data_IF_514425873535
#
_entry.id   IF_514425873535
#
_cell.length_a   1.000
_cell.length_b   1.000
_cell.length_c   1.000
_cell.angle_alpha   90.00
_cell.angle_beta   90.00
_cell.angle_gamma   90.00
#
_symmetry.space_group_name_H-M   'P 1'
#
loop_
_entity.id
_entity.type
_entity.pdbx_description
1 polymer ?
#
# COMPACT_ATOMS: atom_id res chain seq x y z
N UNK A 1 13.05 11.14 13.33
CA UNK A 1 12.29 9.87 13.50
C UNK A 1 12.83 8.75 12.87
N UNK A 2 12.68 7.70 13.03
CA UNK A 2 13.30 6.13 12.64
C UNK A 2 12.19 5.02 12.46
N UNK A 3 11.60 4.82 11.74
CA UNK A 3 10.67 3.84 11.53
C UNK A 3 11.19 2.80 10.21
N UNK A 4 10.81 1.46 10.51
CA UNK A 4 11.01 0.28 10.20
C UNK A 4 9.92 -0.35 9.34
N UNK A 5 9.57 -0.50 8.18
CA UNK A 5 8.37 -1.15 7.59
C UNK A 5 8.83 -3.00 6.93
N UNK A 6 8.09 -3.50 6.54
CA UNK A 6 7.97 -4.55 5.97
C UNK A 6 7.37 -4.37 4.50
N UNK A 7 7.97 -4.97 3.52
CA UNK A 7 7.04 -4.75 2.59
C UNK A 7 7.65 -6.22 1.62
N UNK A 8 5.95 -6.84 0.37
CA UNK A 8 6.36 -7.91 -0.24
C UNK A 8 6.71 -7.13 -1.80
N UNK A 9 7.77 -7.46 -2.43
CA UNK A 9 7.64 -7.04 -4.22
C UNK A 9 7.92 -8.55 -4.89
N UNK A 10 7.73 -8.00 -6.08
CA UNK A 10 8.17 -9.42 -6.82
C UNK A 10 9.67 -8.99 -8.07
N UNK A 11 10.44 -9.96 -7.67
CA UNK A 11 12.02 -9.13 -8.75
C UNK A 11 11.83 -10.41 -9.59
N UNK A 12 12.44 -10.04 -11.08
CA UNK A 12 12.59 -10.45 -12.23
C UNK A 12 13.88 -11.89 -12.01
N UNK A 13 13.55 -12.78 -12.12
CA UNK A 13 14.83 -13.80 -11.38
C UNK A 13 15.64 -14.00 -13.09
N UNK A 14 15.30 -13.07 -13.91
CA UNK A 14 16.34 -13.22 -15.27
C UNK A 14 17.27 -11.92 -15.28
N UNK A 15 15.88 -10.61 -14.97
CA UNK A 15 17.32 -9.46 -15.28
C UNK A 15 17.11 -9.02 -13.41
N UNK A 16 17.09 -9.14 -12.74
CA UNK A 16 17.32 -8.44 -11.30
C UNK A 16 16.16 -7.69 -11.39
N UNK A 17 15.38 -6.88 -12.01
CA UNK A 17 14.45 -5.98 -11.95
C UNK A 17 13.24 -5.62 -11.26
N UNK A 18 12.57 -4.99 -10.45
CA UNK A 18 11.58 -4.99 -9.96
C UNK A 18 10.70 -4.98 -10.60
N UNK A 19 9.62 -5.31 -10.34
CA UNK A 19 8.09 -5.22 -10.74
C UNK A 19 7.20 -3.81 -10.27
N UNK A 20 7.27 -2.70 -11.08
CA UNK A 20 6.78 -1.64 -10.76
C UNK A 20 5.45 -1.23 -11.09
N UNK A 21 5.04 -1.99 -12.10
CA UNK A 21 3.46 -2.32 -12.67
C UNK A 21 3.00 -3.44 -13.55
N UNK A 22 2.16 -4.09 -13.58
CA UNK A 22 1.62 -4.64 -14.08
C UNK A 22 0.15 -4.49 -14.98
N UNK A 23 -0.53 -4.74 -16.11
CA UNK A 23 -1.80 -4.15 -16.27
C UNK A 23 -2.29 -5.67 -17.43
N UNK A 24 -3.84 -5.66 -17.74
CA UNK A 24 -4.22 -6.54 -18.44
C UNK A 24 -4.16 -5.57 -19.92
N UNK A 25 -4.21 -6.03 -21.26
CA UNK A 25 -4.13 -5.19 -22.36
C UNK A 25 -6.08 -5.59 -22.68
N UNK A 26 -6.57 -4.95 -23.05
CA UNK A 26 -7.88 -4.67 -23.33
C UNK A 26 -8.05 -5.75 -24.37
N UNK A 27 -9.32 -6.40 -24.27
CA UNK A 27 -9.77 -7.13 -25.41
C UNK A 27 -8.46 -8.77 -25.60
N UNK A 28 -7.66 -9.17 -25.27
CA UNK A 28 -6.58 -10.07 -25.18
C UNK A 28 -6.48 -10.96 -23.32
N UNK A 29 -5.99 -12.08 -23.76
CA UNK A 29 -5.42 -12.65 -22.83
C UNK A 29 -4.12 -12.52 -22.20
N UNK A 30 -3.46 -10.91 -22.61
CA UNK A 30 -2.04 -10.83 -22.46
C UNK A 30 -2.28 -9.57 -21.38
N UNK A 31 -0.87 -9.24 -20.68
CA UNK A 31 -0.14 -8.71 -19.45
C UNK A 31 0.98 -7.93 -20.24
N UNK A 32 0.60 -6.59 -19.73
CA UNK A 32 2.05 -5.69 -19.88
C UNK A 32 2.24 -5.36 -18.65
N UNK A 33 3.72 -5.51 -18.18
CA UNK A 33 4.87 -5.60 -17.21
C UNK A 33 5.69 -4.11 -17.60
N UNK A 34 5.54 -3.11 -16.38
CA UNK A 34 7.10 -2.47 -16.47
C UNK A 34 7.86 -2.52 -15.34
N UNK A 35 8.91 -2.54 -15.23
CA UNK A 35 10.23 -3.14 -14.24
C UNK A 35 10.78 -1.85 -14.11
N UNK A 36 11.38 -1.82 -12.96
CA UNK A 36 12.38 -0.82 -12.87
C UNK A 36 14.01 -1.82 -12.10
N UNK A 37 14.91 -0.78 -12.34
CA UNK A 37 15.87 -1.32 -11.53
C UNK A 37 15.93 -0.93 -10.32
N UNK A 38 15.47 0.00 -9.65
CA UNK A 38 15.44 0.93 -8.36
C UNK A 38 14.25 0.44 -7.44
N UNK A 39 14.14 -0.01 -6.54
CA UNK A 39 13.69 -0.69 -5.47
C UNK A 39 12.55 0.25 -4.98
N UNK A 40 12.69 1.40 -4.61
CA UNK A 40 11.73 2.62 -4.36
C UNK A 40 10.53 2.58 -5.35
N UNK A 41 10.41 1.95 -6.86
CA UNK A 41 9.58 2.03 -7.69
C UNK A 41 8.62 0.58 -7.78
N UNK A 42 8.89 -0.07 -6.81
CA UNK A 42 8.51 -1.27 -6.65
C UNK A 42 6.98 -1.21 -6.54
N UNK A 43 6.03 -2.30 -7.03
CA UNK A 43 5.20 -2.29 -6.61
C UNK A 43 4.99 -2.99 -5.27
N UNK A 44 4.60 -2.38 -3.98
CA UNK A 44 4.74 -3.11 -2.40
C UNK A 44 3.49 -3.46 -2.20
N UNK A 45 3.40 -4.39 -1.35
CA UNK A 45 2.33 -5.02 -0.34
C UNK A 45 2.66 -5.30 0.50
N UNK A 46 1.78 -5.19 1.92
CA UNK A 46 2.15 -5.24 3.05
C UNK A 46 2.27 -6.58 3.39
N UNK A 47 2.77 -7.28 4.21
CA UNK A 47 2.79 -9.06 4.37
C UNK A 47 1.45 -9.41 5.11
N UNK A 48 0.72 -8.26 5.81
CA UNK A 48 -0.47 -8.64 6.22
C UNK A 48 -1.57 -8.85 5.21
N UNK A 49 -1.84 -7.95 3.85
CA UNK A 49 -2.33 -7.92 2.99
C UNK A 49 -2.00 -9.25 1.77
N UNK A 50 -1.07 -10.07 1.87
CA UNK A 50 -0.24 -11.15 0.87
C UNK A 50 -0.73 -12.27 2.18
N UNK A 51 -0.53 -12.43 3.41
CA UNK A 51 -1.08 -13.27 3.91
C UNK A 51 -2.34 -14.04 3.70
N UNK A 52 -3.29 -13.64 2.91
CA UNK A 52 -4.27 -14.32 2.53
C UNK A 52 -3.82 -14.56 0.92
N UNK A 53 -3.34 -13.49 0.40
CA UNK A 53 -3.41 -13.60 -0.72
C UNK A 53 -1.97 -14.59 -1.84
N UNK A 54 -1.43 -15.23 -0.98
CA UNK A 54 -0.12 -15.31 -1.24
C UNK A 54 0.13 -16.09 -1.88
N UNK A 55 -0.81 -17.00 -2.29
CA UNK A 55 -0.62 -18.21 -3.40
C UNK A 55 -1.05 -17.91 -4.87
N UNK A 56 -2.08 -16.31 -4.94
CA UNK A 56 -2.37 -15.79 -5.69
C UNK A 56 -1.02 -14.89 -6.30
N UNK A 57 -0.38 -14.24 -5.07
CA UNK A 57 0.79 -13.37 -6.06
C UNK A 57 2.05 -14.05 -6.20
N UNK A 58 2.06 -14.94 -5.70
CA UNK A 58 2.84 -16.46 -6.21
C UNK A 58 2.87 -16.85 -7.44
N UNK A 59 1.30 -17.03 -7.87
CA UNK A 59 1.32 -17.31 -9.94
C UNK A 59 1.63 -16.10 -10.31
N UNK A 60 1.24 -15.05 -9.78
CA UNK A 60 1.29 -13.98 -10.23
C UNK A 60 2.98 -13.81 -10.98
N UNK A 61 3.73 -13.77 -9.69
CA UNK A 61 5.18 -13.87 -9.29
C UNK A 61 5.82 -14.85 -10.62
N UNK A 62 5.05 -15.55 -10.74
CA UNK A 62 5.47 -17.34 -11.60
C UNK A 62 4.97 -17.23 -12.96
N UNK A 63 4.44 -16.43 -13.38
CA UNK A 63 3.81 -15.95 -14.59
C UNK A 63 4.65 -14.86 -15.37
N UNK A 64 5.04 -14.16 -14.68
CA UNK A 64 6.17 -13.22 -14.81
C UNK A 64 8.02 -13.65 -15.01
N UNK A 65 8.21 -14.61 -14.61
CA UNK A 65 9.40 -15.13 -14.68
C UNK A 65 9.95 -14.61 -13.13
N UNK A 66 9.47 -14.41 -12.15
CA UNK A 66 9.91 -13.51 -10.92
C UNK A 66 9.88 -14.25 -9.67
N UNK A 67 10.01 -13.78 -8.52
CA UNK A 67 10.55 -14.63 -7.37
C UNK A 67 9.62 -13.20 -6.55
N UNK A 68 8.43 -13.60 -5.04
CA UNK A 68 8.55 -12.69 -4.04
C UNK A 68 9.69 -12.76 -3.06
N UNK A 69 10.02 -11.49 -2.90
CA UNK A 69 10.83 -10.72 -1.75
C UNK A 69 10.16 -9.99 -0.66
N UNK A 70 10.78 -10.51 0.42
CA UNK A 70 10.47 -9.49 1.57
C UNK A 70 12.04 -8.58 1.71
N UNK A 71 10.79 -6.88 1.78
CA UNK A 71 12.27 -6.05 1.88
C UNK A 71 12.16 -5.98 3.76
N UNK A 72 12.80 -5.27 4.29
CA UNK A 72 12.82 -4.98 5.91
C UNK A 72 13.66 -3.60 5.15
N UNK A 73 12.81 -2.71 5.60
CA UNK A 73 13.45 -1.33 4.98
C UNK A 73 13.75 -0.33 6.01
N UNK A 74 14.83 0.14 6.60
CA UNK A 74 14.43 1.34 7.35
C UNK A 74 14.63 3.07 7.43
N UNK A 75 13.87 3.23 7.63
CA UNK A 75 13.61 4.90 6.96
C UNK A 75 14.25 5.86 8.25
N UNK A 76 15.08 6.91 7.77
CA UNK A 76 15.62 7.92 8.87
C UNK A 76 14.48 9.03 8.40
N UNK A 77 13.67 9.82 9.14
CA UNK A 77 13.14 11.09 8.84
C UNK A 77 13.29 12.53 9.57
N UNK A 78 13.48 13.24 8.70
CA UNK A 78 14.30 14.98 9.32
C UNK A 78 13.64 15.97 8.77
N UNK A 79 12.97 16.86 9.15
CA UNK A 79 12.81 18.15 8.38
C UNK A 79 13.88 18.80 7.56
N UNK A 80 13.70 19.40 6.34
CA UNK A 80 14.19 20.19 5.58
C UNK A 80 15.72 20.88 6.22
N UNK A 81 15.02 21.90 7.97
CA UNK A 81 16.25 22.06 8.43
C UNK A 81 16.58 21.08 9.63
N UNK A 82 16.60 19.70 9.59
CA UNK A 82 17.38 18.80 10.75
C UNK A 82 16.57 18.49 11.77
N UNK A 83 15.71 19.05 12.00
CA UNK A 83 14.85 19.04 13.11
C UNK A 83 14.01 17.29 13.19
N UNK A 84 13.76 16.54 14.27
CA UNK A 84 12.57 15.37 14.47
C UNK A 84 11.37 15.77 13.94
N UNK A 85 10.50 15.35 12.96
CA UNK A 85 8.93 15.76 12.66
C UNK A 85 8.19 15.57 13.48
N UNK A 86 7.49 16.30 13.65
CA UNK A 86 6.09 16.52 14.47
C UNK A 86 5.38 14.67 14.00
N UNK A 87 5.21 13.86 15.09
CA UNK A 87 4.32 12.89 15.19
C UNK A 87 3.02 13.20 14.91
N UNK A 88 2.01 12.70 13.75
CA UNK A 88 0.95 12.89 13.42
C UNK A 88 0.01 12.39 13.32
N UNK A 89 -0.03 11.26 14.01
CA UNK A 89 -0.39 9.70 14.07
C UNK A 89 -1.65 10.09 14.82
N UNK A 90 -1.70 10.35 16.58
CA UNK A 90 -2.81 10.86 16.89
C UNK A 90 -3.37 11.99 16.39
N UNK A 91 -3.11 13.01 15.82
CA UNK A 91 -4.16 14.20 15.18
C UNK A 91 -4.62 14.13 14.13
N UNK A 92 -4.36 12.87 13.32
CA UNK A 92 -5.27 12.38 12.21
C UNK A 92 -6.24 11.34 12.57
N UNK A 93 -5.79 10.69 14.28
CA UNK A 93 -7.13 9.19 14.09
C UNK A 93 -8.13 10.30 15.04
N UNK A 94 -7.50 11.33 15.61
CA UNK A 94 -8.73 12.29 16.86
C UNK A 94 -9.65 12.57 15.25
N UNK A 95 -9.14 13.35 14.64
CA UNK A 95 -9.58 14.05 13.25
C UNK A 95 -10.66 13.28 12.37
N UNK A 96 -10.59 11.59 12.36
CA UNK A 96 -11.17 10.73 11.75
C UNK A 96 -12.25 10.39 12.85
N UNK A 97 -11.69 10.14 14.23
CA UNK A 97 -12.85 9.99 14.99
C UNK A 97 -14.06 11.33 15.00
N UNK A 98 -13.82 12.39 15.07
CA UNK A 98 -14.25 13.72 14.95
C UNK A 98 -15.32 13.76 14.13
N UNK A 99 -15.01 13.01 12.44
CA UNK A 99 -15.78 13.19 11.77
C UNK A 99 -16.65 12.07 11.23
N UNK A 100 -16.26 10.88 11.96
CA UNK A 100 -17.10 9.84 11.95
C UNK A 100 -18.33 10.14 12.76
N UNK A 101 -18.29 10.59 14.22
CA UNK A 101 -19.15 11.16 14.95
C UNK A 101 -19.94 11.90 14.60
N UNK A 102 -19.74 13.11 13.51
CA UNK A 102 -20.16 14.11 13.01
C UNK A 102 -21.01 13.74 12.02
N UNK A 103 -21.22 12.67 11.17
CA UNK A 103 -21.54 11.58 10.33
C UNK A 103 -22.72 10.76 10.79
N UNK A 104 -22.06 10.27 11.95
CA UNK A 104 -23.60 9.12 12.53
C UNK A 104 -24.30 10.39 12.71
N UNK A 105 -23.88 11.71 13.37
CA UNK A 105 -24.61 12.68 14.49
C UNK A 105 -25.57 13.17 12.99
N UNK A 106 -25.57 13.20 11.46
CA UNK A 106 -26.07 13.34 10.73
C UNK A 106 -27.22 12.45 10.25
N UNK A 107 -26.81 11.35 10.30
CA UNK A 107 -27.92 10.65 9.73
C UNK A 107 -28.70 9.85 10.36
N UNK A 108 -28.90 10.20 12.20
CA UNK A 108 -29.14 9.85 12.81
C UNK A 108 -30.38 11.35 13.59
N UNK A 109 -29.92 12.27 12.72
CA UNK A 109 -30.85 13.61 12.74
C UNK A 109 -31.64 13.60 11.71
N UNK A 110 -31.62 12.72 10.74
CA UNK A 110 -32.72 12.76 9.72
C UNK A 110 -33.21 11.56 9.75
N UNK A 111 -33.41 10.85 10.47
CA UNK A 111 -34.26 9.59 11.20
C UNK A 111 -35.60 10.02 12.24
N UNK A 112 -35.39 11.14 12.58
CA UNK A 112 -36.34 11.91 13.59
C UNK A 112 -36.85 12.73 12.89
N UNK A 113 -37.11 13.54 11.67
CA UNK A 113 -38.31 13.71 11.03
C UNK A 113 -38.95 13.17 10.56
N UNK A 114 -39.20 12.12 10.50
CA UNK A 114 -40.60 10.93 9.50
C UNK A 114 -41.85 10.87 11.29
N UNK A 115 -42.19 11.38 12.17
CA UNK A 115 -43.18 11.22 12.52
C UNK A 115 -44.10 12.78 12.91
N UNK A 116 -44.68 12.80 11.73
CA UNK A 116 -46.26 13.58 12.09
C UNK A 116 -46.61 13.68 10.68
#
# INVERSE_FOLDING_TARGET
MKKTEKFIVIRSTETGQYLMKYKNNEGALAYSATWSKELQDAATNSPESVQDQRDKLQKVAEAFGGELLIINATYELETLDGNEPKDLTEEIEEAKRKHFENFLRGLLADNDDEED
#
